data_IF_965594636124
#
_entry.id   IF_965594636124
#
_cell.length_a   1.000
_cell.length_b   1.000
_cell.length_c   1.000
_cell.angle_alpha   90.00
_cell.angle_beta   90.00
_cell.angle_gamma   90.00
#
_symmetry.space_group_name_H-M   'P 1'
#
loop_
_entity.id
_entity.type
_entity.pdbx_description
1 polymer ?
#
# COMPACT_ATOMS: atom_id res chain seq x y z
N UNK A 1 0.61 -1.86 0.35
CA UNK A 1 -0.30 -1.05 1.69
C UNK A 1 0.88 -0.15 1.94
N UNK A 2 0.54 1.09 2.58
CA UNK A 2 1.51 2.23 2.76
C UNK A 2 0.74 2.69 4.35
N UNK A 3 1.34 2.92 5.35
CA UNK A 3 1.17 3.39 6.55
C UNK A 3 1.17 4.37 6.56
N UNK A 4 0.55 5.48 7.09
CA UNK A 4 0.64 7.43 6.88
C UNK A 4 0.71 7.33 8.34
N UNK A 5 1.41 8.49 8.76
CA UNK A 5 1.90 8.79 10.33
C UNK A 5 0.67 9.10 10.91
N UNK A 6 -0.78 9.30 10.40
CA UNK A 6 -1.79 9.86 11.16
C UNK A 6 -2.54 8.43 11.29
N UNK A 7 -1.52 6.87 10.60
CA UNK A 7 -2.57 5.81 11.19
C UNK A 7 -3.54 5.76 10.02
N UNK A 8 -3.37 5.94 8.87
CA UNK A 8 -4.37 5.34 7.66
C UNK A 8 -4.01 4.78 7.12
N UNK A 9 -4.38 3.77 6.59
CA UNK A 9 -3.83 2.55 5.69
C UNK A 9 -4.21 3.49 4.13
N UNK A 10 -2.94 3.38 3.52
CA UNK A 10 -3.39 3.75 1.79
C UNK A 10 -2.89 2.52 1.20
N UNK A 11 -3.87 1.78 0.54
CA UNK A 11 -4.22 0.78 -0.95
C UNK A 11 -4.03 1.08 -2.33
N UNK A 12 -2.88 0.58 -2.80
CA UNK A 12 -2.84 0.64 -4.23
C UNK A 12 -2.02 -0.50 -4.78
N UNK A 13 -1.95 -0.51 -6.04
CA UNK A 13 -1.17 -1.43 -6.64
C UNK A 13 0.11 -0.23 -7.52
N UNK A 14 0.85 -1.10 -7.84
CA UNK A 14 2.15 -0.27 -8.74
C UNK A 14 2.97 -1.49 -9.23
N UNK A 15 3.53 -0.92 -10.75
CA UNK A 15 4.61 -1.69 -11.38
C UNK A 15 5.83 -1.55 -10.93
N UNK A 16 6.39 -0.85 -10.15
CA UNK A 16 7.65 -0.47 -9.55
C UNK A 16 7.56 -0.11 -7.85
N UNK A 17 7.91 -0.91 -7.20
CA UNK A 17 7.31 -0.71 -5.43
C UNK A 17 8.56 0.13 -4.98
N UNK A 18 9.56 0.25 -5.45
CA UNK A 18 10.78 0.92 -4.95
C UNK A 18 10.37 2.38 -5.50
N UNK A 19 10.38 2.24 -7.08
CA UNK A 19 9.58 4.06 -7.98
C UNK A 19 8.66 4.61 -6.80
N UNK A 20 7.55 3.92 -6.26
CA UNK A 20 6.34 4.08 -5.97
C UNK A 20 7.09 4.82 -4.53
N UNK A 21 7.64 4.08 -3.58
CA UNK A 21 7.86 4.58 -2.51
C UNK A 21 8.98 5.71 -2.23
N UNK A 22 9.89 6.33 -3.41
CA UNK A 22 10.73 7.08 -3.55
C UNK A 22 10.13 8.12 -3.86
N UNK A 23 8.93 7.74 -5.12
CA UNK A 23 8.00 9.18 -5.09
C UNK A 23 7.53 9.64 -3.80
N UNK A 24 6.57 8.84 -3.28
CA UNK A 24 6.08 8.73 -1.94
C UNK A 24 7.09 9.75 -0.38
N UNK A 25 8.22 8.80 -0.28
CA UNK A 25 8.88 9.35 0.63
C UNK A 25 9.47 10.87 0.00
N UNK A 26 9.87 11.18 -0.99
CA UNK A 26 9.98 12.46 -1.90
C UNK A 26 8.94 13.41 -1.92
N UNK A 27 7.45 13.29 -1.47
CA UNK A 27 6.42 14.00 -1.84
C UNK A 27 6.18 14.15 -2.97
N UNK A 28 6.52 13.64 -4.24
CA UNK A 28 6.18 13.49 -5.64
C UNK A 28 5.01 12.54 -5.48
N UNK A 29 4.65 11.80 -4.69
CA UNK A 29 3.51 10.75 -4.59
C UNK A 29 2.14 11.27 -4.56
N UNK A 30 1.37 10.60 -4.69
CA UNK A 30 -0.58 11.06 -4.59
C UNK A 30 -0.62 12.31 -3.53
N UNK A 31 -1.63 13.14 -4.39
CA UNK A 31 -1.95 14.57 -3.34
C UNK A 31 -2.02 13.91 -1.49
N UNK A 32 -2.60 12.53 -1.61
CA UNK A 32 -2.81 12.24 -0.32
C UNK A 32 -2.22 11.84 0.68
N UNK A 33 -0.82 11.37 -0.22
CA UNK A 33 0.05 10.96 0.79
C UNK A 33 1.29 12.02 1.09
N UNK A 34 0.79 12.99 0.03
CA UNK A 34 1.86 13.99 0.23
C UNK A 34 2.45 15.05 0.97
N UNK A 35 0.88 15.13 2.01
CA UNK A 35 0.63 15.61 3.13
C UNK A 35 0.84 15.04 4.57
N UNK A 36 1.21 13.68 4.73
CA UNK A 36 0.64 12.44 5.60
C UNK A 36 1.93 11.80 5.24
N UNK A 37 3.07 12.23 5.49
CA UNK A 37 4.51 11.89 5.35
C UNK A 37 4.97 12.12 6.64
N UNK A 38 5.99 11.05 7.40
CA UNK A 38 6.32 10.02 6.85
C UNK A 38 5.40 8.85 6.35
N UNK A 39 5.46 7.72 4.89
CA UNK A 39 4.50 6.75 5.08
C UNK A 39 5.79 5.14 5.06
N UNK A 40 4.72 4.39 5.66
CA UNK A 40 5.59 3.30 5.77
C UNK A 40 5.29 1.92 5.06
N UNK A 41 6.23 1.44 4.59
CA UNK A 41 5.47 -0.23 4.13
C UNK A 41 5.41 -1.22 4.63
N UNK A 42 4.14 -1.19 4.98
CA UNK A 42 3.36 -2.41 6.34
C UNK A 42 3.17 -3.72 5.10
N UNK A 43 2.50 -3.42 3.93
CA UNK A 43 2.81 -4.62 3.46
C UNK A 43 2.88 -4.78 1.93
N UNK A 44 3.43 -5.67 1.05
CA UNK A 44 3.26 -5.63 -0.13
C UNK A 44 3.32 -7.22 -0.67
N UNK A 45 2.66 -7.81 -1.88
CA UNK A 45 2.52 -8.66 -2.44
C UNK A 45 2.78 -8.58 -4.04
N UNK A 46 3.85 -9.71 -4.17
CA UNK A 46 4.22 -9.77 -5.53
C UNK A 46 2.84 -10.38 -6.65
N UNK A 47 2.38 -9.64 -7.52
CA UNK A 47 1.89 -10.27 -8.77
C UNK A 47 1.95 -9.98 -10.32
N UNK A 48 1.88 -11.64 -10.40
CA UNK A 48 2.55 -12.12 -11.92
C UNK A 48 1.76 -11.35 -12.72
N UNK A 49 0.10 -10.68 -12.38
CA UNK A 49 -0.54 -10.10 -13.81
C UNK A 49 -1.01 -8.77 -13.49
N UNK A 50 -1.56 -8.35 -14.21
CA UNK A 50 -2.58 -6.86 -13.90
C UNK A 50 -3.48 -7.40 -13.41
N UNK A 51 -4.13 -8.23 -13.78
CA UNK A 51 -5.63 -9.04 -13.53
C UNK A 51 -5.81 -9.02 -12.31
N UNK A 52 -4.77 -9.94 -11.39
CA UNK A 52 -4.34 -10.18 -10.63
C UNK A 52 -4.45 -9.57 -9.21
N UNK A 53 -3.39 -8.11 -9.71
CA UNK A 53 -3.16 -7.13 -8.89
C UNK A 53 -4.45 -6.23 -8.59
N UNK A 54 -5.34 -6.37 -9.97
CA UNK A 54 -6.69 -5.31 -9.82
C UNK A 54 -7.80 -6.40 -8.80
N UNK A 55 -7.74 -7.54 -9.06
CA UNK A 55 -8.67 -8.48 -8.36
C UNK A 55 -8.56 -8.33 -6.69
N UNK A 56 -6.99 -8.15 -6.54
CA UNK A 56 -6.17 -8.40 -4.94
C UNK A 56 -6.71 -7.13 -4.84
N UNK A 57 -6.31 -5.64 -5.24
CA UNK A 57 -6.69 -4.30 -4.63
C UNK A 57 -8.02 -4.39 -4.44
N UNK A 58 -8.88 -4.76 -5.23
CA UNK A 58 -10.39 -4.77 -5.15
C UNK A 58 -10.74 -5.61 -3.77
N UNK A 59 -10.26 -6.87 -3.58
CA UNK A 59 -10.48 -7.64 -2.43
C UNK A 59 -10.18 -6.94 -1.34
N UNK A 60 -8.64 -6.29 -1.38
CA UNK A 60 -8.36 -5.88 -0.09
C UNK A 60 -9.13 -3.94 0.46
N UNK A 61 -9.66 -3.76 -0.61
CA UNK A 61 -10.37 -2.56 -0.83
C UNK A 61 -11.84 -2.17 -0.05
N UNK A 62 -12.37 -3.66 -0.34
CA UNK A 62 -13.51 -4.51 0.23
C UNK A 62 -13.44 -5.04 1.49
N UNK A 63 -12.24 -5.17 2.32
CA UNK A 63 -12.01 -5.31 3.65
C UNK A 63 -12.33 -4.78 4.62
N UNK A 64 -12.99 -5.28 5.68
CA UNK A 64 -13.04 -3.86 7.03
C UNK A 64 -12.05 -3.49 7.37
N UNK A 65 -11.99 -2.42 7.81
CA UNK A 65 -10.55 -1.78 8.44
C UNK A 65 -9.69 -2.53 9.45
N UNK A 66 -10.57 -3.83 10.07
CA UNK A 66 -9.66 -4.43 11.41
C UNK A 66 -8.79 -5.90 10.51
N UNK A 67 -9.65 -6.21 9.18
CA UNK A 67 -8.58 -7.05 8.90
C UNK A 67 -7.70 -6.21 7.40
N UNK A 68 -8.17 -5.03 7.43
CA UNK A 68 -6.67 -4.81 6.74
C UNK A 68 -5.67 -4.24 7.75
N UNK A 69 -6.07 -3.83 8.56
CA UNK A 69 -4.80 -3.52 9.85
C UNK A 69 -4.22 -5.54 9.89
N UNK A 70 -4.94 -6.59 10.48
CA UNK A 70 -4.42 -7.83 10.55
C UNK A 70 -3.15 -7.60 9.17
N UNK A 71 -3.81 -7.73 7.94
CA UNK A 71 -3.10 -8.05 7.00
C UNK A 71 -1.87 -7.16 6.98
N UNK A 72 -1.66 -5.88 7.26
CA UNK A 72 -0.92 -5.18 7.41
C UNK A 72 0.18 -5.64 8.59
N UNK A 73 -0.28 -6.47 9.19
CA UNK A 73 1.03 -6.82 10.68
C UNK A 73 0.95 -8.20 10.15
N UNK A 74 0.52 -9.10 9.00
CA UNK A 74 1.00 -10.46 8.73
C UNK A 74 2.25 -9.86 7.59
N UNK A 75 3.34 -10.07 7.99
CA UNK A 75 4.34 -10.12 7.02
C UNK A 75 4.39 -11.10 6.54
N UNK A 76 4.44 -11.08 4.66
CA UNK A 76 3.86 -12.31 3.28
C UNK A 76 5.77 -11.97 3.28
N UNK A 77 6.85 -12.82 4.28
CA UNK A 77 7.89 -13.20 3.04
C UNK A 77 7.56 -14.14 2.43
N UNK A 78 7.54 -13.42 1.07
CA UNK A 78 8.07 -14.58 -0.47
C UNK A 78 8.11 -13.70 -1.23
#
# INVERSE_FOLDING_TARGET
>A
MLRCVDGSLYTGMTNNLQRRLQAHASGRGSRYTRSRLPVELVWHRHCSSRSEALRLEARIKRMKASAKRTLAESIDEH
#
